data_IF_847491055335
#
_entry.id   IF_847491055335
#
_cell.length_a   1.000
_cell.length_b   1.000
_cell.length_c   1.000
_cell.angle_alpha   90.00
_cell.angle_beta   90.00
_cell.angle_gamma   90.00
#
_symmetry.space_group_name_H-M   'P 1'
#
loop_
_entity.id
_entity.type
_entity.pdbx_description
1 polymer ?
#
# COMPACT_ATOMS: atom_id res chain seq x y z
N UNK A 1 18.34 -22.83 -3.02
CA UNK A 1 18.14 -21.61 -3.90
C UNK A 1 16.39 -21.20 -4.15
N UNK A 2 15.68 -22.05 -4.26
CA UNK A 2 14.16 -21.87 -4.75
C UNK A 2 13.95 -20.78 -3.52
N UNK A 3 13.71 -20.96 -2.18
CA UNK A 3 12.96 -20.33 -1.28
C UNK A 3 13.56 -18.56 -1.15
N UNK A 4 14.96 -18.31 -1.42
CA UNK A 4 15.25 -16.64 -1.67
C UNK A 4 14.43 -15.95 -2.58
N UNK A 5 14.18 -16.61 -3.69
CA UNK A 5 13.36 -16.54 -4.51
C UNK A 5 11.75 -15.99 -4.53
N UNK A 6 11.48 -16.42 -3.69
CA UNK A 6 9.64 -15.88 -2.98
C UNK A 6 9.82 -14.77 -2.22
N UNK A 7 8.78 -13.70 -2.51
CA UNK A 7 8.63 -12.56 -2.13
C UNK A 7 8.30 -12.63 -0.78
N UNK A 8 7.36 -13.59 -0.14
CA UNK A 8 6.78 -13.59 0.95
C UNK A 8 7.93 -14.21 1.85
N UNK A 9 9.04 -14.87 1.70
CA UNK A 9 9.97 -15.36 2.54
C UNK A 9 10.90 -14.13 2.26
N UNK A 10 11.49 -13.21 1.55
CA UNK A 10 12.24 -11.94 1.61
C UNK A 10 11.19 -11.08 2.69
N UNK A 11 9.89 -10.88 2.58
CA UNK A 11 9.32 -10.03 3.45
C UNK A 11 9.16 -10.42 4.82
N UNK A 12 9.34 -11.95 5.38
CA UNK A 12 8.98 -12.78 6.55
C UNK A 12 10.54 -11.98 6.96
N UNK A 13 11.83 -12.50 6.18
CA UNK A 13 13.07 -12.18 7.08
C UNK A 13 13.49 -10.78 6.70
N UNK A 14 12.52 -9.86 6.58
CA UNK A 14 12.90 -8.88 6.20
C UNK A 14 12.28 -8.00 7.92
N UNK A 15 11.36 -8.89 8.16
CA UNK A 15 10.74 -8.19 9.61
C UNK A 15 11.69 -9.11 10.66
N UNK A 16 12.23 -10.26 10.50
CA UNK A 16 13.28 -10.72 11.52
C UNK A 16 13.85 -9.62 11.48
N UNK A 17 14.35 -9.65 10.60
CA UNK A 17 15.79 -8.64 10.34
C UNK A 17 15.54 -7.22 11.01
N UNK A 18 14.54 -6.79 10.36
CA UNK A 18 14.28 -5.86 11.53
C UNK A 18 14.16 -5.60 12.90
N UNK A 19 13.41 -6.49 12.99
CA UNK A 19 13.26 -6.54 14.94
C UNK A 19 14.44 -7.06 15.19
N UNK A 20 15.56 -7.85 15.16
CA UNK A 20 16.41 -8.22 15.52
C UNK A 20 17.68 -6.61 15.41
N UNK A 21 18.05 -6.46 14.40
CA UNK A 21 18.86 -5.59 14.39
C UNK A 21 18.16 -4.08 14.97
N UNK A 22 17.08 -4.02 14.90
CA UNK A 22 16.66 -2.41 15.52
C UNK A 22 16.28 -2.42 17.47
N UNK A 23 16.72 -3.46 17.94
CA UNK A 23 17.06 -3.76 19.48
C UNK A 23 18.78 -3.23 19.45
N UNK A 24 19.21 -3.11 18.92
CA UNK A 24 20.83 -2.97 18.83
C UNK A 24 21.25 -1.66 17.90
N UNK A 25 20.36 -1.20 16.80
CA UNK A 25 20.64 -0.09 15.82
C UNK A 25 20.81 1.38 16.48
N UNK A 26 21.75 2.01 16.06
CA UNK A 26 22.22 3.20 16.75
C UNK A 26 21.55 4.39 15.58
N UNK A 27 20.97 5.28 16.65
CA UNK A 27 20.06 6.53 15.84
C UNK A 27 20.13 7.19 14.37
N UNK A 28 21.64 6.74 13.80
CA UNK A 28 21.96 6.90 12.67
C UNK A 28 22.00 5.75 11.56
N UNK A 29 21.87 4.99 11.59
CA UNK A 29 21.54 3.78 11.26
C UNK A 29 19.89 3.96 10.63
N UNK A 30 19.40 3.76 11.77
CA UNK A 30 17.65 3.99 11.41
C UNK A 30 17.56 5.16 10.94
N UNK A 31 17.63 6.02 11.25
CA UNK A 31 17.63 7.60 10.21
C UNK A 31 18.10 7.02 8.83
N UNK A 32 18.94 6.41 8.25
CA UNK A 32 19.34 5.84 7.14
C UNK A 32 18.09 5.18 6.50
N UNK A 33 17.59 4.22 7.20
CA UNK A 33 16.27 3.50 6.34
C UNK A 33 15.00 4.23 6.43
N UNK A 34 15.13 5.31 7.56
CA UNK A 34 13.72 6.23 7.91
C UNK A 34 13.90 6.97 6.59
N UNK A 35 15.26 7.34 5.97
CA UNK A 35 15.10 8.28 4.82
C UNK A 35 14.59 7.77 3.57
N UNK A 36 15.00 6.74 3.42
CA UNK A 36 15.13 5.84 2.50
C UNK A 36 13.58 5.35 2.26
N UNK A 37 13.14 4.89 3.30
CA UNK A 37 11.64 4.48 3.15
C UNK A 37 10.50 5.90 3.08
N UNK A 38 11.27 7.02 3.59
CA UNK A 38 10.26 8.39 3.59
C UNK A 38 10.50 8.63 1.90
N UNK A 39 11.72 8.31 1.11
CA UNK A 39 11.70 8.21 -0.27
C UNK A 39 10.67 7.27 -1.35
N UNK A 40 10.71 6.06 -0.92
CA UNK A 40 9.82 5.11 -1.50
C UNK A 40 8.44 5.51 -1.11
N UNK A 41 8.09 6.31 0.01
CA UNK A 41 6.86 6.52 0.47
C UNK A 41 6.63 7.53 -0.86
N UNK A 42 7.16 8.40 -0.64
CA UNK A 42 7.10 10.03 -2.16
C UNK A 42 6.57 8.81 -3.20
N UNK A 43 7.49 8.49 -3.70
CA UNK A 43 7.59 7.63 -5.17
C UNK A 43 6.40 6.92 -4.76
N UNK A 44 6.05 5.73 -3.97
CA UNK A 44 4.62 5.33 -3.93
C UNK A 44 3.87 6.44 -4.01
N UNK A 45 3.75 7.56 -3.56
CA UNK A 45 2.40 8.50 -3.83
C UNK A 45 2.20 9.06 -4.90
N UNK A 46 3.34 9.17 -5.44
CA UNK A 46 3.31 9.51 -6.90
C UNK A 46 2.94 8.28 -7.89
N UNK A 47 3.55 7.44 -7.92
CA UNK A 47 3.32 6.30 -8.76
C UNK A 47 1.12 5.51 -9.03
N UNK A 48 1.27 5.46 -7.80
CA UNK A 48 -0.03 4.73 -7.30
C UNK A 48 -1.41 5.53 -8.43
N UNK A 49 -1.71 6.75 -8.62
CA UNK A 49 -2.24 6.88 -9.14
C UNK A 49 -2.32 6.92 -10.72
N UNK A 50 -0.74 6.44 -11.67
CA UNK A 50 -0.27 6.21 -12.27
C UNK A 50 -0.91 4.69 -12.76
N UNK A 51 -0.62 3.58 -11.24
CA UNK A 51 -0.84 2.60 -11.61
C UNK A 51 -3.00 2.46 -12.20
N UNK A 52 -3.13 3.19 -10.86
CA UNK A 52 -4.69 2.92 -11.24
C UNK A 52 -5.16 3.56 -12.62
N UNK A 53 -4.63 4.31 -13.05
CA UNK A 53 -5.33 4.87 -14.33
C UNK A 53 -4.47 4.36 -15.18
N UNK A 54 -3.41 3.43 -15.25
CA UNK A 54 -2.85 2.44 -16.41
C UNK A 54 -3.42 1.00 -16.59
N UNK A 55 -3.67 0.33 -15.02
CA UNK A 55 -4.37 -0.91 -15.16
C UNK A 55 -6.30 -0.76 -15.09
N UNK A 56 -6.78 0.45 -14.42
CA UNK A 56 -8.29 0.30 -15.02
C UNK A 56 -8.60 0.75 -16.41
N UNK A 57 -8.19 1.92 -16.65
CA UNK A 57 -8.56 1.95 -18.32
C UNK A 57 -8.49 0.92 -19.47
N UNK A 58 -7.66 0.48 -19.35
CA UNK A 58 -7.23 -0.86 -20.39
C UNK A 58 -8.21 -1.72 -20.11
N UNK A 59 -8.68 -2.57 -18.64
CA UNK A 59 -9.15 -3.29 -18.14
C UNK A 59 -10.91 -3.05 -18.22
N UNK A 60 -11.37 -1.70 -18.28
CA UNK A 60 -12.75 -1.59 -18.59
C UNK A 60 -12.65 -1.30 -19.96
N UNK A 61 -12.05 -0.58 -20.86
CA UNK A 61 -11.98 -0.72 -22.39
C UNK A 61 -11.97 -2.03 -22.61
N UNK A 62 -11.78 -2.97 -22.40
CA UNK A 62 -11.88 -3.87 -22.97
C UNK A 62 -12.87 -4.98 -22.95
N UNK A 63 -13.84 -4.05 -21.68
CA UNK A 63 -14.99 -5.07 -21.50
C UNK A 63 -16.02 -4.66 -22.50
N UNK A 64 -15.81 -3.66 -23.58
CA UNK A 64 -16.84 -3.52 -24.62
C UNK A 64 -18.11 -3.32 -24.10
N UNK A 65 -19.24 -3.27 -24.97
CA UNK A 65 -20.71 -2.47 -24.58
C UNK A 65 -21.45 -3.10 -23.24
N UNK A 66 -20.75 -3.86 -22.53
CA UNK A 66 -20.98 -4.21 -20.97
C UNK A 66 -20.07 -3.12 -19.98
N UNK A 67 -19.41 -2.73 -20.24
CA UNK A 67 -18.37 -2.13 -19.60
C UNK A 67 -19.43 -0.88 -18.38
N UNK A 68 -20.61 -0.38 -18.79
CA UNK A 68 -21.01 0.65 -17.56
C UNK A 68 -21.55 -0.29 -16.63
N UNK A 69 -22.59 -1.26 -17.85
CA UNK A 69 -23.05 -2.23 -16.19
C UNK A 69 -22.59 -3.09 -15.38
N UNK A 70 -21.28 -3.90 -16.04
CA UNK A 70 -20.07 -4.57 -15.21
C UNK A 70 -19.84 -3.60 -14.11
N UNK A 71 -19.17 -2.16 -14.42
CA UNK A 71 -18.24 -1.43 -13.39
C UNK A 71 -19.40 -1.00 -12.46
N UNK A 72 -20.91 -0.91 -12.77
CA UNK A 72 -21.80 -0.61 -11.44
C UNK A 72 -21.90 -1.34 -11.25
N UNK A 73 -21.99 -2.65 -11.12
CA UNK A 73 -22.48 -4.28 -10.59
C UNK A 73 -21.22 -4.48 -9.55
N UNK A 74 -20.31 -4.56 -10.11
CA UNK A 74 -18.58 -4.65 -9.43
C UNK A 74 -18.54 -3.18 -8.36
N UNK A 75 -19.11 -1.88 -8.41
CA UNK A 75 -18.74 -1.36 -7.66
C UNK A 75 -20.02 -1.54 -6.00
N UNK A 76 -20.96 -1.71 -6.76
CA UNK A 76 -22.13 -2.32 -5.51
C UNK A 76 -21.99 -3.51 -4.72
N UNK A 77 -21.12 -4.19 -5.19
CA UNK A 77 -20.78 -5.12 -4.79
C UNK A 77 -19.38 -5.22 -3.81
N UNK A 78 -18.43 -4.53 -4.11
CA UNK A 78 -17.50 -3.79 -3.34
C UNK A 78 -17.89 -3.26 -2.16
N UNK A 79 -18.65 -1.86 -2.86
CA UNK A 79 -19.19 -0.65 -0.94
C UNK A 79 -19.88 -2.11 -0.33
N UNK A 80 -20.97 -2.79 -1.11
CA UNK A 80 -21.53 -3.50 -0.09
C UNK A 80 -20.74 -4.48 1.25
N UNK A 81 -19.75 -5.39 0.29
CA UNK A 81 -18.71 -5.82 0.97
C UNK A 81 -17.87 -5.03 2.12
N UNK A 82 -17.39 -3.43 1.83
CA UNK A 82 -17.01 -2.88 2.63
C UNK A 82 -17.91 -2.65 3.99
N UNK A 83 -19.45 -2.16 3.38
CA UNK A 83 -20.23 -2.12 4.76
C UNK A 83 -20.53 -3.05 5.43
N UNK A 84 -20.59 -4.53 4.97
CA UNK A 84 -20.21 -6.04 6.03
C UNK A 84 -18.96 -5.91 6.70
N UNK A 85 -18.06 -5.53 6.24
CA UNK A 85 -16.41 -6.06 6.73
C UNK A 85 -16.30 -4.78 7.60
N UNK A 86 -17.05 -3.88 7.57
CA UNK A 86 -17.07 -2.39 8.67
C UNK A 86 -18.16 -2.90 9.77
N UNK A 87 -19.29 -3.35 9.36
CA UNK A 87 -20.01 -3.88 10.77
C UNK A 87 -19.77 -5.49 11.36
N UNK A 88 -19.12 -5.95 10.48
CA UNK A 88 -18.30 -6.91 10.90
C UNK A 88 -16.80 -6.93 12.05
N UNK A 89 -16.40 -6.19 11.72
CA UNK A 89 -15.22 -4.93 12.44
C UNK A 89 -15.91 -4.28 13.63
N UNK A 90 -16.35 -4.09 13.96
CA UNK A 90 -17.55 -2.91 14.63
C UNK A 90 -18.15 -4.36 16.05
N UNK A 91 -18.99 -4.99 14.91
CA UNK A 91 -19.17 -6.02 16.14
C UNK A 91 -18.11 -6.80 16.82
N UNK A 92 -17.14 -7.29 16.21
CA UNK A 92 -16.09 -8.01 16.67
C UNK A 92 -15.21 -7.34 17.71
N UNK A 93 -15.14 -5.66 17.48
CA UNK A 93 -14.63 -4.94 18.41
C UNK A 93 -15.52 -4.67 19.31
N UNK A 94 -16.43 -4.74 19.67
CA UNK A 94 -17.17 -4.18 20.76
C UNK A 94 -17.92 -5.36 21.82
N UNK A 95 -17.46 -7.11 20.92
CA UNK A 95 -17.08 -8.13 21.85
C UNK A 95 -15.52 -8.37 22.48
N UNK A 96 -14.72 -8.03 21.78
CA UNK A 96 -13.48 -8.54 22.21
C UNK A 96 -12.85 -7.69 22.95
N UNK A 97 -13.43 -6.02 22.57
CA UNK A 97 -12.36 -4.77 23.14
C UNK A 97 -12.67 -4.51 25.11
N UNK A 98 -13.73 -4.43 25.50
CA UNK A 98 -13.82 -4.73 26.49
C UNK A 98 -13.17 -5.53 27.32
N UNK A 99 -13.41 -6.56 27.33
CA UNK A 99 -12.23 -7.63 28.13
C UNK A 99 -10.76 -7.44 27.74
N UNK A 100 -10.16 -7.13 26.78
CA UNK A 100 -9.08 -6.87 26.85
C UNK A 100 -8.25 -5.35 27.49
N UNK A 101 -8.90 -4.37 27.26
CA UNK A 101 -8.77 -3.15 27.62
C UNK A 101 -8.83 -3.34 29.41
N UNK A 102 -9.66 -4.03 29.94
CA UNK A 102 -10.56 -3.90 31.39
C UNK A 102 -8.88 -3.97 32.58
N UNK A 103 -7.87 -4.16 31.99
CA UNK A 103 -6.57 -4.88 32.80
C UNK A 103 -5.51 -3.85 32.17
N UNK A 104 -5.63 -3.23 31.24
CA UNK A 104 -4.49 -2.25 30.76
C UNK A 104 -4.75 -0.92 31.09
N UNK A 105 -4.16 -0.29 31.74
CA UNK A 105 -4.00 0.89 31.80
C UNK A 105 -2.80 1.06 30.57
N UNK A 106 -3.65 2.39 29.54
CA UNK A 106 -3.08 2.77 28.25
C UNK A 106 -2.02 3.86 29.07
N UNK A 107 -0.47 3.10 29.51
CA UNK A 107 0.35 4.02 29.54
C UNK A 107 0.06 4.61 28.24
N UNK A 108 0.34 5.84 28.54
CA UNK A 108 0.60 6.40 27.50
C UNK A 108 1.61 6.30 26.66
N UNK A 109 1.42 5.65 25.29
CA UNK A 109 2.59 5.45 24.75
C UNK A 109 3.51 6.46 24.69
N UNK A 110 4.35 7.06 25.21
CA UNK A 110 5.21 7.82 25.24
C UNK A 110 5.85 8.13 23.45
N UNK A 111 5.32 8.99 23.35
CA UNK A 111 5.59 9.34 21.52
C UNK A 111 7.48 9.28 21.60
N UNK A 112 7.47 7.97 21.60
CA UNK A 112 9.56 8.08 21.49
C UNK A 112 9.25 8.55 20.46
N UNK A 113 10.80 9.55 20.46
CA UNK A 113 10.90 10.74 19.58
C UNK A 113 11.08 9.72 18.41
N UNK A 114 9.99 10.00 17.15
CA UNK A 114 10.11 9.44 16.15
C UNK A 114 11.38 10.33 15.49
N UNK A 115 12.36 9.30 14.90
CA UNK A 115 13.72 9.49 14.47
C UNK A 115 13.07 9.83 12.93
N UNK A 116 13.64 11.59 12.88
CA UNK A 116 13.24 11.93 11.69
C UNK A 116 13.78 12.05 10.47
N UNK A 117 13.55 11.56 9.08
CA UNK A 117 14.61 11.27 8.33
C UNK A 117 15.77 13.06 7.83
N UNK A 118 16.89 12.07 7.40
CA UNK A 118 18.01 13.48 7.51
C UNK A 118 17.47 14.50 6.73
N UNK A 119 16.86 13.83 5.49
CA UNK A 119 15.99 15.34 4.48
C UNK A 119 14.72 14.31 4.05
N UNK A 120 14.34 15.22 3.20
CA UNK A 120 13.02 14.93 2.28
C UNK A 120 12.68 15.59 1.06
N UNK A 121 12.39 14.96 0.28
CA UNK A 121 12.23 15.33 -0.96
C UNK A 121 10.60 15.22 -1.35
N UNK A 122 9.93 16.27 -1.50
CA UNK A 122 8.63 15.96 -1.35
C UNK A 122 8.20 15.78 -3.00
N UNK A 123 7.72 14.64 -3.30
CA UNK A 123 7.14 13.93 -4.88
C UNK A 123 5.78 14.43 -4.86
N UNK A 124 5.08 15.38 -5.58
CA UNK A 124 3.88 15.76 -5.88
C UNK A 124 2.93 14.65 -6.44
N UNK A 125 2.20 13.51 -6.35
CA UNK A 125 1.47 13.08 -6.85
C UNK A 125 0.64 13.54 -7.96
N UNK A 126 1.22 13.24 -9.17
CA UNK A 126 0.28 14.16 -10.69
C UNK A 126 -1.60 14.00 -10.39
N UNK A 127 -2.00 13.19 -9.66
CA UNK A 127 -3.56 13.59 -9.21
C UNK A 127 -3.45 12.42 -8.05
N UNK A 128 -4.51 12.91 -7.28
CA UNK A 128 -5.53 12.32 -6.14
C UNK A 128 -5.60 11.06 -6.28
N UNK A 129 -5.74 10.20 -5.74
CA UNK A 129 -6.17 8.75 -5.74
C UNK A 129 -7.64 8.76 -6.82
N UNK A 130 -8.39 9.59 -5.45
CA UNK A 130 -10.12 9.53 -6.24
C UNK A 130 -9.90 10.33 -7.49
N UNK A 131 -9.30 11.20 -8.16
CA UNK A 131 -9.77 12.01 -9.17
C UNK A 131 -8.89 10.66 -10.13
N UNK A 132 -7.70 9.86 -10.05
CA UNK A 132 -7.46 9.03 -10.93
C UNK A 132 -8.33 7.81 -11.29
N UNK A 133 -9.23 7.19 -9.78
CA UNK A 133 -10.13 6.23 -9.97
C UNK A 133 -11.34 6.84 -11.10
N UNK A 134 -11.74 8.32 -10.86
CA UNK A 134 -12.69 8.53 -11.45
C UNK A 134 -12.55 9.11 -13.10
N UNK A 135 -11.32 9.61 -13.02
CA UNK A 135 -10.60 9.53 -14.89
C UNK A 135 -10.59 8.08 -15.14
N UNK A 136 -9.83 7.11 -14.68
CA UNK A 136 -9.94 5.97 -15.14
C UNK A 136 -11.58 4.95 -15.43
N UNK A 137 -12.24 5.35 -15.08
CA UNK A 137 -13.58 5.00 -14.85
C UNK A 137 -14.35 5.78 -16.19
N UNK A 138 -14.46 6.85 -16.17
CA UNK A 138 -15.07 7.83 -17.56
C UNK A 138 -13.99 7.35 -18.56
N UNK A 139 -12.83 7.42 -18.53
CA UNK A 139 -12.45 7.20 -19.74
C UNK A 139 -12.35 5.84 -20.20
N UNK A 140 -12.60 4.46 -19.71
CA UNK A 140 -12.46 3.36 -19.79
C UNK A 140 -14.15 2.77 -20.27
N UNK A 141 -14.94 3.87 -19.52
CA UNK A 141 -16.25 3.31 -20.30
C UNK A 141 -16.22 4.16 -21.61
N UNK A 142 -15.53 5.06 -22.05
CA UNK A 142 -15.85 5.89 -23.00
C UNK A 142 -15.32 5.12 -24.18
N UNK A 143 -13.55 4.57 -23.74
CA UNK A 143 -13.15 3.87 -24.81
C UNK A 143 -13.95 2.29 -24.97
N UNK A 144 -14.62 1.59 -24.10
CA UNK A 144 -15.43 0.58 -24.52
C UNK A 144 -16.16 0.62 -25.10
N UNK A 145 -16.64 2.29 -25.77
CA UNK A 145 -18.07 2.59 -26.81
C UNK A 145 -17.00 2.51 -28.27
N UNK A 146 -15.83 2.98 -27.91
CA UNK A 146 -15.18 3.46 -29.70
C UNK A 146 -14.54 2.05 -30.09
N UNK A 147 -15.08 1.50 -31.19
CA UNK A 147 -14.29 0.63 -31.69
C UNK A 147 -13.12 1.08 -32.63
N UNK A 148 -11.97 -0.26 -32.54
CA UNK A 148 -10.96 0.25 -33.00
C UNK A 148 -9.85 1.51 -32.55
N UNK A 149 -9.92 1.84 -30.84
CA UNK A 149 -9.75 2.78 -30.53
C UNK A 149 -8.17 2.99 -30.52
N UNK A 150 -7.66 3.77 -30.67
CA UNK A 150 -5.86 4.12 -31.06
C UNK A 150 -5.35 4.03 -29.32
N UNK A 151 -5.97 4.98 -28.84
CA UNK A 151 -6.00 5.24 -27.34
C UNK A 151 -6.41 4.39 -26.32
N UNK A 152 -7.20 3.32 -26.49
CA UNK A 152 -7.28 2.09 -26.10
C UNK A 152 -5.86 1.06 -26.37
N UNK A 153 -5.09 1.15 -27.58
CA UNK A 153 -4.62 0.62 -27.68
C UNK A 153 -2.96 1.04 -26.89
N UNK A 154 -3.15 2.10 -26.92
CA UNK A 154 -1.94 2.93 -26.16
C UNK A 154 -1.84 2.64 -24.57
N UNK A 155 -3.37 2.60 -24.10
CA UNK A 155 -3.09 2.37 -22.85
C UNK A 155 -3.27 1.24 -22.42
N UNK A 156 -2.94 0.41 -23.14
CA UNK A 156 -2.59 -1.11 -23.11
C UNK A 156 -0.83 -1.26 -23.27
N UNK A 157 -0.71 -0.41 -23.80
CA UNK A 157 0.83 -0.34 -23.88
C UNK A 157 1.22 0.44 -22.52
N UNK A 158 0.35 1.39 -22.26
CA UNK A 158 1.16 2.08 -20.75
C UNK A 158 1.11 0.97 -19.62
N UNK A 159 -0.27 0.10 -19.84
CA UNK A 159 -0.07 -1.05 -18.73
C UNK A 159 0.97 -1.83 -18.94
N UNK A 160 1.51 -2.23 -19.78
CA UNK A 160 2.54 -2.95 -19.97
C UNK A 160 3.95 -2.37 -19.34
N UNK A 161 3.79 -0.95 -19.82
CA UNK A 161 5.27 0.34 -18.74
C UNK A 161 4.43 0.02 -17.30
N UNK A 162 3.83 0.07 -16.78
CA UNK A 162 3.02 0.05 -15.59
C UNK A 162 3.42 -1.47 -15.18
N UNK A 163 3.34 -2.62 -15.58
CA UNK A 163 3.60 -3.85 -14.99
C UNK A 163 4.99 -3.72 -14.59
N UNK A 164 5.59 -3.18 -15.71
CA UNK A 164 7.27 -3.30 -15.51
C UNK A 164 7.97 -2.51 -14.31
N UNK A 165 7.09 -1.32 -13.98
CA UNK A 165 7.47 -0.87 -12.72
C UNK A 165 6.99 -1.75 -11.12
N UNK A 166 6.05 -2.08 -11.61
CA UNK A 166 5.54 -3.09 -10.39
C UNK A 166 6.59 -4.16 -9.89
N UNK A 167 6.73 -4.71 -11.19
CA UNK A 167 7.83 -5.76 -11.23
C UNK A 167 9.23 -5.47 -10.82
N UNK A 168 9.69 -4.60 -11.29
CA UNK A 168 11.15 -4.27 -11.29
C UNK A 168 11.64 -3.48 -10.10
N UNK A 169 10.70 -2.87 -9.85
CA UNK A 169 10.82 -1.34 -9.15
C UNK A 169 10.69 -1.86 -7.52
N UNK A 170 8.81 -1.63 -7.76
CA UNK A 170 8.05 -1.94 -6.26
C UNK A 170 8.28 -3.13 -5.38
N UNK A 171 8.42 -4.48 -6.65
CA UNK A 171 8.12 -5.87 -6.02
C UNK A 171 9.61 -5.79 -4.97
N UNK A 172 10.98 -5.66 -5.82
CA UNK A 172 11.92 -6.04 -5.24
C UNK A 172 12.26 -4.90 -4.18
N UNK A 173 11.78 -3.16 -3.60
CA UNK A 173 11.79 -3.11 -2.95
C UNK A 173 11.08 -3.08 -1.88
N UNK A 174 10.26 -3.65 -1.93
CA UNK A 174 9.54 -3.66 -1.07
C UNK A 174 9.90 -4.43 0.35
N UNK A 175 10.70 -5.75 0.02
CA UNK A 175 11.26 -6.01 1.37
C UNK A 175 12.16 -5.32 1.83
N UNK A 176 13.15 -4.44 1.37
CA UNK A 176 14.01 -3.07 1.81
C UNK A 176 12.97 -2.18 2.96
N UNK A 177 12.40 -1.51 2.60
CA UNK A 177 10.75 -0.71 2.92
C UNK A 177 10.22 -1.15 4.20
N UNK A 178 9.73 -2.52 4.03
CA UNK A 178 9.64 -3.08 5.35
C UNK A 178 10.19 -3.52 6.55
N UNK A 179 11.89 -4.14 6.39
CA UNK A 179 13.01 -4.26 6.60
C UNK A 179 12.85 -2.59 7.81
N UNK A 180 12.90 -1.56 6.94
CA UNK A 180 13.19 -0.17 7.42
C UNK A 180 11.69 0.62 8.42
N UNK A 181 10.54 0.12 8.17
CA UNK A 181 9.57 0.02 9.26
C UNK A 181 9.59 -0.51 10.32
N UNK A 182 10.05 -2.07 10.25
CA UNK A 182 10.16 -2.41 11.34
C UNK A 182 11.56 -2.16 12.10
N UNK A 183 12.50 -2.12 11.47
CA UNK A 183 13.75 -1.72 11.99
C UNK A 183 12.79 0.25 13.26
N UNK A 184 12.62 1.17 12.44
CA UNK A 184 12.00 2.35 12.92
C UNK A 184 11.59 1.68 14.44
N UNK A 185 10.52 0.63 14.22
CA UNK A 185 9.02 0.63 14.88
C UNK A 185 9.67 -0.21 16.30
N UNK A 186 10.93 -0.90 15.95
CA UNK A 186 11.90 -1.99 16.82
C UNK A 186 12.71 -0.52 17.85
N UNK A 187 13.22 0.28 17.28
CA UNK A 187 14.16 0.93 17.94
C UNK A 187 13.13 2.28 18.45
N UNK A 188 12.36 2.06 18.25
CA UNK A 188 11.59 3.71 18.73
C UNK A 188 10.74 2.34 20.23
N UNK A 189 11.16 1.42 20.50
CA UNK A 189 9.94 0.87 21.21
C UNK A 189 8.38 0.20 20.84
N UNK A 190 8.06 0.55 20.11
CA UNK A 190 6.98 0.33 19.94
C UNK A 190 6.34 -1.11 19.38
N UNK A 191 7.63 -1.78 18.65
CA UNK A 191 6.88 -3.33 18.60
C UNK A 191 7.58 -4.02 19.63
N UNK A 192 7.72 -3.57 21.46
CA UNK A 192 7.48 -4.66 22.04
C UNK A 192 5.93 -3.88 22.86
N UNK A 193 5.45 -3.23 22.75
CA UNK A 193 4.24 -2.40 23.57
C UNK A 193 3.02 -3.42 22.25
N UNK A 194 3.16 -3.41 21.18
CA UNK A 194 2.31 -4.14 19.97
C UNK A 194 2.49 -5.72 20.44
N UNK A 195 3.69 -6.03 20.96
CA UNK A 195 3.80 -7.93 21.06
C UNK A 195 2.82 -8.37 22.46
N UNK A 196 3.13 -6.92 23.37
CA UNK A 196 2.88 -7.04 24.56
C UNK A 196 0.97 -7.06 24.90
N UNK A 197 0.69 -6.64 23.82
CA UNK A 197 -0.83 -6.07 23.58
C UNK A 197 -1.58 -7.13 23.37
N UNK A 198 -1.17 -8.09 21.98
CA UNK A 198 -1.65 -9.50 21.50
C UNK A 198 -1.35 -10.32 21.59
#
# INVERSE_FOLDING_TARGET
MKLLNNLLFRVILAIVLGILIGSFANANFVGFFVTINALFSQFLGFIIPLIIVGLIIPSIGNLGNQAGKMVGFTALIAYGSTLFAGFLSYGTSMAFFPSLLQNQTLNQVAEAEAIKPFFEIAIPPFMDVMSALIFAFIVGIGLAKIQNSVLLQASLEFEKIINMIIEKVIIPFLPIFIFGIFLNMTHSGQAFVILTVF
#
